data_IF_615866993231
#
_entry.id   IF_615866993231
#
_cell.length_a   1.000
_cell.length_b   1.000
_cell.length_c   1.000
_cell.angle_alpha   90.00
_cell.angle_beta   90.00
_cell.angle_gamma   90.00
#
_symmetry.space_group_name_H-M   'P 1'
#
loop_
_entity.id
_entity.type
_entity.pdbx_description
1 polymer ?
#
# COMPACT_ATOMS: atom_id res chain seq x y z
N UNK A 1 45.95 1.18 3.78
CA UNK A 1 46.57 2.43 3.45
C UNK A 1 45.45 3.13 3.37
N UNK A 2 45.97 4.41 3.65
CA UNK A 2 45.02 5.64 3.78
C UNK A 2 44.94 6.30 2.56
N UNK A 3 43.77 6.91 1.81
CA UNK A 3 43.15 7.86 0.94
C UNK A 3 42.73 9.14 1.66
N UNK A 4 43.65 10.06 1.14
CA UNK A 4 42.81 11.67 2.09
C UNK A 4 42.14 12.31 0.82
N UNK A 5 40.91 12.78 1.28
CA UNK A 5 40.43 14.26 0.66
C UNK A 5 40.91 14.89 -0.38
N UNK A 6 39.97 14.97 -1.34
CA UNK A 6 39.96 16.50 -2.36
C UNK A 6 38.53 16.97 -2.91
N UNK A 7 38.32 17.58 -2.07
CA UNK A 7 36.73 18.53 -2.46
C UNK A 7 37.62 20.03 -3.00
N UNK A 8 36.74 20.08 -4.26
CA UNK A 8 36.76 21.16 -5.25
C UNK A 8 35.94 22.08 -5.00
N UNK A 9 36.43 23.69 -4.04
CA UNK A 9 35.29 24.77 -4.30
C UNK A 9 34.97 24.98 -5.77
N UNK A 10 33.65 25.36 -6.56
CA UNK A 10 33.75 26.21 -7.28
C UNK A 10 33.45 27.51 -7.03
N UNK A 11 34.05 28.41 -7.08
CA UNK A 11 33.92 29.84 -7.24
C UNK A 11 32.95 30.58 -7.81
N UNK A 12 31.60 31.47 -7.34
CA UNK A 12 30.63 32.23 -7.70
C UNK A 12 31.43 33.23 -8.39
N UNK A 13 30.75 32.96 -9.98
CA UNK A 13 30.64 34.67 -10.72
C UNK A 13 29.13 34.58 -11.28
N UNK A 14 28.43 35.29 -11.13
CA UNK A 14 27.61 35.86 -12.02
C UNK A 14 27.36 37.29 -12.12
N UNK A 15 26.75 38.31 -12.94
CA UNK A 15 26.93 39.40 -13.05
C UNK A 15 25.56 40.08 -12.57
N UNK A 16 25.29 41.48 -11.87
CA UNK A 16 24.13 41.78 -11.09
C UNK A 16 23.78 42.63 -12.54
N UNK A 17 22.23 42.43 -12.71
CA UNK A 17 21.29 43.09 -13.23
C UNK A 17 20.68 43.74 -12.48
N UNK A 18 20.32 44.93 -12.64
CA UNK A 18 19.14 45.86 -11.77
C UNK A 18 17.59 45.36 -12.56
N UNK A 19 16.74 44.71 -12.18
CA UNK A 19 15.51 45.31 -12.38
C UNK A 19 14.72 45.72 -11.58
N UNK A 20 14.18 46.80 -11.54
CA UNK A 20 13.30 47.83 -11.21
C UNK A 20 11.86 46.82 -12.01
N UNK A 21 11.05 46.25 -11.30
CA UNK A 21 9.50 46.34 -11.62
C UNK A 21 8.50 46.51 -10.54
N UNK A 22 7.52 47.01 -10.45
CA UNK A 22 6.63 47.69 -9.75
C UNK A 22 5.58 46.41 -9.53
N UNK A 23 5.39 46.55 -8.45
CA UNK A 23 3.69 45.73 -7.99
C UNK A 23 3.29 45.18 -8.59
N UNK A 24 2.81 43.55 -7.84
CA UNK A 24 1.67 42.57 -8.32
C UNK A 24 1.65 42.64 -6.72
N UNK A 25 0.53 42.55 -6.91
CA UNK A 25 -0.44 41.76 -5.72
C UNK A 25 -0.20 40.68 -5.10
N UNK A 26 -0.42 40.34 -3.93
CA UNK A 26 0.21 39.37 -3.09
C UNK A 26 -1.33 38.48 -3.26
N UNK A 27 -1.09 37.64 -4.57
CA UNK A 27 -2.07 36.16 -4.32
C UNK A 27 -2.28 35.59 -3.17
N UNK A 28 -2.48 35.26 -1.68
CA UNK A 28 -2.64 34.08 -0.94
C UNK A 28 -2.22 32.86 -1.30
N UNK A 29 -1.36 32.33 -1.28
CA UNK A 29 -0.76 31.02 -1.70
C UNK A 29 -1.95 29.99 -0.40
N UNK A 30 -3.12 29.68 -0.87
CA UNK A 30 -3.60 28.40 0.34
C UNK A 30 -2.90 27.45 -0.08
N UNK A 31 -2.06 27.55 1.22
CA UNK A 31 -1.62 25.70 1.48
C UNK A 31 -3.01 24.75 1.03
N UNK A 32 -2.85 24.05 -0.41
CA UNK A 32 -4.15 23.09 -0.46
C UNK A 32 -3.69 21.72 0.75
N UNK A 33 -4.41 21.82 1.92
CA UNK A 33 -4.58 20.31 2.24
C UNK A 33 -4.72 19.42 1.73
N UNK A 34 -3.67 18.72 1.62
CA UNK A 34 -3.61 17.17 0.88
C UNK A 34 -4.49 16.21 1.94
N UNK A 35 -6.27 16.04 1.60
CA UNK A 35 -6.75 15.40 2.61
C UNK A 35 -6.16 13.79 2.22
N UNK A 36 -5.36 13.40 3.37
CA UNK A 36 -5.18 11.98 3.71
C UNK A 36 -5.64 11.17 3.49
N UNK A 37 -5.74 10.28 2.67
CA UNK A 37 -6.54 9.38 2.22
C UNK A 37 -7.23 8.63 3.80
N UNK A 38 -8.15 8.78 3.52
CA UNK A 38 -9.46 8.11 4.98
C UNK A 38 -9.18 6.38 4.99
N UNK A 39 -9.06 6.57 3.55
CA UNK A 39 -9.20 4.14 3.49
C UNK A 39 -7.16 4.17 4.22
N UNK A 40 -6.44 4.76 4.87
CA UNK A 40 -5.66 4.74 5.55
C UNK A 40 -5.04 4.31 6.77
N UNK A 41 -6.57 4.82 6.97
CA UNK A 41 -6.80 4.86 8.63
C UNK A 41 -7.50 3.32 8.80
N UNK A 42 -6.84 3.39 10.35
CA UNK A 42 -7.26 1.75 11.34
C UNK A 42 -8.76 1.77 11.16
N UNK A 43 -9.27 0.52 11.15
CA UNK A 43 -10.69 0.63 10.79
C UNK A 43 -11.46 0.63 12.88
N UNK A 44 -12.65 1.53 12.08
CA UNK A 44 -13.09 1.73 13.53
C UNK A 44 -13.63 0.59 13.93
N UNK A 45 -13.96 0.59 15.73
CA UNK A 45 -14.70 -0.59 15.95
C UNK A 45 -15.69 -1.70 15.39
N UNK A 46 -16.84 -0.61 14.97
CA UNK A 46 -17.83 -1.15 14.53
C UNK A 46 -18.03 -1.41 13.64
N UNK A 47 -17.02 -0.84 12.74
CA UNK A 47 -16.75 -0.95 11.06
C UNK A 47 -15.88 -2.64 10.80
N UNK A 48 -15.16 -2.75 12.11
CA UNK A 48 -14.37 -3.78 11.99
C UNK A 48 -14.74 -5.54 12.16
N UNK A 49 -15.36 -4.93 13.24
CA UNK A 49 -16.38 -6.41 13.39
C UNK A 49 -17.15 -7.19 12.49
N UNK A 50 -18.14 -5.65 11.71
CA UNK A 50 -18.76 -6.44 11.10
C UNK A 50 -17.74 -7.11 9.22
N UNK A 51 -17.10 -6.89 9.59
CA UNK A 51 -16.53 -6.89 7.88
C UNK A 51 -15.00 -7.85 8.34
N UNK A 52 -14.94 -8.14 9.54
CA UNK A 52 -14.07 -9.52 10.12
C UNK A 52 -14.88 -10.15 10.21
N UNK A 53 -16.46 -10.24 10.88
CA UNK A 53 -17.00 -11.67 10.67
C UNK A 53 -17.99 -12.02 9.15
N UNK A 54 -17.56 -10.83 8.28
CA UNK A 54 -18.17 -11.65 7.04
C UNK A 54 -16.82 -12.06 6.27
N UNK A 55 -15.96 -11.60 6.44
CA UNK A 55 -14.70 -12.26 5.69
C UNK A 55 -13.94 -13.79 6.86
N UNK A 56 -14.47 -13.85 8.17
CA UNK A 56 -14.31 -15.23 8.44
C UNK A 56 -15.63 -16.00 7.75
N UNK A 57 -16.78 -15.67 7.46
CA UNK A 57 -17.22 -16.82 6.68
C UNK A 57 -17.09 -17.39 5.00
N UNK A 58 -16.08 -16.42 4.92
CA UNK A 58 -15.20 -16.62 3.43
C UNK A 58 -14.06 -17.68 3.69
N UNK A 59 -13.72 -18.05 5.09
CA UNK A 59 -11.98 -18.37 5.43
C UNK A 59 -11.04 -17.44 5.96
N UNK A 60 -11.38 -16.03 5.72
CA UNK A 60 -10.17 -15.54 6.52
C UNK A 60 -10.21 -15.44 7.93
N UNK A 61 -8.97 -15.54 8.65
CA UNK A 61 -8.66 -15.84 9.90
C UNK A 61 -7.49 -14.77 10.57
N UNK A 62 -8.28 -14.12 11.51
CA UNK A 62 -7.24 -13.41 12.27
C UNK A 62 -6.15 -13.79 12.46
N UNK A 63 -4.63 -13.16 12.59
CA UNK A 63 -3.35 -13.52 13.00
C UNK A 63 -3.40 -13.29 14.53
N UNK A 64 -2.98 -14.23 15.12
CA UNK A 64 -2.43 -13.95 16.74
C UNK A 64 -1.27 -13.04 16.88
N UNK A 65 -1.65 -12.39 17.79
CA UNK A 65 -0.68 -11.41 18.16
C UNK A 65 0.07 -10.03 17.05
N UNK A 66 -0.82 -10.29 16.22
CA UNK A 66 -0.49 -8.87 14.81
C UNK A 66 -2.20 -8.55 14.47
N UNK A 67 -2.19 -7.31 14.44
CA UNK A 67 -3.47 -6.91 13.72
C UNK A 67 -3.81 -7.12 11.88
N UNK A 68 -3.42 -8.24 11.39
CA UNK A 68 -3.80 -8.32 10.08
C UNK A 68 -5.05 -10.17 10.27
N UNK A 69 -5.41 -10.18 8.79
CA UNK A 69 -6.12 -11.34 8.38
C UNK A 69 -5.29 -11.70 7.46
N UNK A 70 -5.54 -13.45 7.31
CA UNK A 70 -4.79 -14.58 6.75
C UNK A 70 -5.73 -15.30 6.28
N UNK A 71 -5.47 -15.85 5.38
CA UNK A 71 -6.37 -17.00 4.31
C UNK A 71 -5.42 -17.90 3.73
N UNK A 72 -5.20 -19.44 3.37
CA UNK A 72 -4.55 -20.55 2.72
C UNK A 72 -5.71 -20.78 1.23
N UNK A 73 -5.13 -20.69 0.47
CA UNK A 73 -5.95 -20.80 -0.80
C UNK A 73 -5.57 -22.09 -1.04
N UNK A 74 -6.11 -22.93 -2.31
CA UNK A 74 -5.62 -24.31 -2.71
C UNK A 74 -6.01 -24.50 -3.96
N UNK A 75 -5.35 -24.58 -5.06
CA UNK A 75 -5.96 -24.91 -6.44
C UNK A 75 -5.68 -25.95 -6.69
N UNK A 76 -5.80 -26.32 -7.97
CA UNK A 76 -5.44 -27.48 -8.83
C UNK A 76 -3.85 -27.83 -9.33
N UNK A 77 -3.72 -26.77 -9.99
CA UNK A 77 -1.95 -26.68 -10.23
C UNK A 77 -1.50 -26.03 -9.75
N UNK A 78 0.33 -25.54 -9.83
CA UNK A 78 1.09 -24.11 -9.47
C UNK A 78 0.49 -23.39 -10.76
N UNK A 79 0.03 -24.02 -12.12
CA UNK A 79 -0.42 -22.92 -13.33
C UNK A 79 -1.31 -21.77 -12.76
N UNK A 80 -2.58 -22.63 -12.04
CA UNK A 80 -3.95 -21.80 -11.63
C UNK A 80 -3.41 -20.84 -10.47
N UNK A 81 -2.27 -21.55 -9.47
CA UNK A 81 -2.14 -20.77 -8.40
C UNK A 81 -1.29 -19.55 -8.67
N UNK A 82 -0.56 -19.46 -9.87
CA UNK A 82 0.27 -18.11 -10.28
C UNK A 82 -0.49 -17.63 -10.85
N UNK A 83 -1.39 -18.03 -12.32
CA UNK A 83 -2.67 -17.06 -12.68
C UNK A 83 -3.26 -16.19 -11.45
N UNK A 84 -3.81 -16.96 -10.53
CA UNK A 84 -4.25 -16.16 -9.31
C UNK A 84 -3.44 -15.04 -8.61
N UNK A 85 -2.11 -15.26 -8.87
CA UNK A 85 -1.74 -14.56 -7.79
C UNK A 85 -1.33 -13.10 -9.03
N UNK A 86 -1.14 -13.74 -10.50
CA UNK A 86 -0.94 -12.71 -11.40
C UNK A 86 -2.15 -11.38 -10.99
N UNK A 87 -3.34 -11.94 -10.91
CA UNK A 87 -4.24 -11.24 -11.31
C UNK A 87 -4.76 -10.26 -9.80
N UNK A 88 -4.26 -10.94 -8.57
CA UNK A 88 -3.70 -9.84 -7.50
C UNK A 88 -3.05 -8.59 -7.52
N UNK A 89 -1.99 -9.04 -7.94
CA UNK A 89 -0.40 -8.47 -8.36
C UNK A 89 -1.31 -7.18 -9.16
N UNK A 90 -1.65 -7.26 -10.28
CA UNK A 90 -2.53 -6.39 -11.17
C UNK A 90 -3.38 -5.17 -10.43
N UNK A 91 -3.90 -6.36 -9.30
CA UNK A 91 -5.19 -5.22 -8.77
C UNK A 91 -4.46 -4.58 -6.94
N UNK A 92 -3.34 -4.91 -7.16
CA UNK A 92 -2.33 -4.57 -5.58
C UNK A 92 -1.84 -3.24 -6.30
N UNK A 93 -1.41 -3.26 -7.28
CA UNK A 93 -0.64 -2.00 -8.22
C UNK A 93 -1.71 -0.75 -7.98
N UNK A 94 -2.78 -1.20 -8.38
CA UNK A 94 -3.84 -0.72 -8.70
C UNK A 94 -4.32 0.38 -7.71
N UNK A 95 -4.45 -0.37 -6.46
CA UNK A 95 -4.51 0.34 -4.56
C UNK A 95 -3.45 0.44 -4.24
N UNK A 96 -2.36 0.41 -4.59
CA UNK A 96 -1.33 0.95 -4.50
C UNK A 96 -1.13 0.37 -2.78
N UNK A 97 -1.49 -1.39 -2.32
CA UNK A 97 -1.95 -2.01 -1.75
C UNK A 97 -1.29 -3.40 -1.58
N UNK A 98 -0.06 -4.00 -1.15
CA UNK A 98 0.45 -5.12 -1.44
C UNK A 98 0.11 -6.11 -0.35
N UNK A 99 -0.25 -7.33 -0.70
CA UNK A 99 0.05 -8.44 0.01
C UNK A 99 0.89 -8.87 0.35
N UNK A 100 1.06 -9.71 1.79
CA UNK A 100 2.06 -10.57 1.96
C UNK A 100 1.59 -11.47 1.75
N UNK A 101 2.98 -12.47 0.82
CA UNK A 101 2.48 -13.78 0.88
C UNK A 101 3.89 -14.96 0.50
N UNK A 102 3.30 -16.02 0.95
CA UNK A 102 3.88 -17.45 0.50
C UNK A 102 3.67 -18.28 -0.74
N UNK A 103 4.16 -18.67 -1.50
CA UNK A 103 3.64 -19.85 -2.14
C UNK A 103 4.45 -21.41 -2.48
N UNK A 104 3.67 -22.46 -2.22
CA UNK A 104 4.59 -24.04 -2.49
C UNK A 104 3.25 -24.18 -3.63
N UNK A 105 4.05 -24.80 -4.57
CA UNK A 105 3.17 -25.13 -5.79
C UNK A 105 1.37 -24.68 -5.82
N UNK A 106 0.48 -25.57 -5.46
CA UNK A 106 -0.91 -25.24 -5.56
C UNK A 106 -1.50 -24.51 -4.33
N UNK A 107 -0.07 -24.11 -3.55
CA UNK A 107 -1.10 -23.46 -2.39
C UNK A 107 -0.17 -22.28 -1.79
N UNK A 108 -1.40 -20.91 -1.85
CA UNK A 108 -0.81 -19.45 -1.64
C UNK A 108 -1.28 -19.62 -0.35
N UNK A 109 -1.05 -18.80 0.31
CA UNK A 109 -0.61 -18.24 1.53
C UNK A 109 -0.61 -16.84 1.74
N UNK A 110 -1.62 -16.06 2.31
CA UNK A 110 -1.95 -14.47 2.20
C UNK A 110 -2.41 -14.34 3.86
N UNK A 111 -1.13 -13.46 3.71
CA UNK A 111 -1.78 -12.23 4.90
C UNK A 111 -1.93 -10.21 4.31
N UNK A 112 -2.50 -10.04 5.06
CA UNK A 112 -3.00 -8.48 5.02
C UNK A 112 -3.01 -7.92 5.93
N UNK A 113 -2.47 -6.79 5.87
CA UNK A 113 -2.12 -5.78 6.93
C UNK A 113 -2.01 -4.42 6.21
N UNK A 114 -2.26 -3.34 6.34
CA UNK A 114 -1.71 -1.62 6.45
C UNK A 114 -0.71 -1.21 6.71
N UNK A 115 0.79 -1.25 6.63
CA UNK A 115 1.77 -0.88 7.30
C UNK A 115 1.86 0.80 7.37
N UNK A 116 1.08 1.57 6.96
CA UNK A 116 0.91 2.82 6.57
C UNK A 116 0.25 2.98 9.02
N UNK A 117 -0.19 2.26 8.91
CA UNK A 117 -1.15 2.46 10.33
C UNK A 117 -0.79 0.93 11.13
N UNK A 118 -0.41 0.17 10.87
CA UNK A 118 -0.04 -0.44 11.70
C UNK A 118 -0.89 -1.75 11.92
N UNK A 119 -1.90 -1.48 11.06
CA UNK A 119 -3.12 -2.78 11.59
C UNK A 119 -3.92 -2.91 10.36
N UNK A 120 -5.12 -3.09 10.84
CA UNK A 120 -6.27 -3.95 9.70
C UNK A 120 -7.08 -2.32 9.06
N UNK A 121 -6.97 -2.13 7.70
CA UNK A 121 -7.43 -0.88 7.12
C UNK A 121 -8.90 -1.12 6.24
N UNK A 122 -9.49 -0.25 5.73
CA UNK A 122 -10.25 -0.61 4.51
C UNK A 122 -9.79 -0.87 3.31
N UNK A 123 -8.45 -0.85 3.28
CA UNK A 123 -7.60 -1.36 2.04
C UNK A 123 -7.73 -2.80 1.85
N UNK A 124 -7.30 -3.34 3.24
CA UNK A 124 -7.08 -4.75 3.44
C UNK A 124 -8.49 -5.74 3.11
N UNK A 125 -9.58 -5.05 3.93
CA UNK A 125 -11.29 -5.54 3.94
C UNK A 125 -11.25 -5.70 1.69
N UNK A 126 -10.95 -4.48 1.15
CA UNK A 126 -11.07 -4.41 -0.14
C UNK A 126 -10.49 -5.28 -0.99
N UNK A 127 -8.83 -5.73 -0.47
CA UNK A 127 -8.41 -6.68 -1.15
C UNK A 127 -8.36 -7.98 -0.92
N UNK A 128 -8.57 -8.04 0.52
CA UNK A 128 -9.35 -9.33 1.00
C UNK A 128 -10.68 -10.25 -0.50
N UNK A 129 -12.14 -8.93 -0.10
CA UNK A 129 -12.58 -8.97 -1.04
C UNK A 129 -12.40 -9.43 -2.38
N UNK A 130 -11.18 -8.78 -3.06
CA UNK A 130 -10.89 -8.82 -4.61
C UNK A 130 -10.38 -10.03 -4.60
N UNK A 131 -9.73 -10.58 -3.55
CA UNK A 131 -9.38 -11.76 -3.55
C UNK A 131 -9.94 -13.29 -3.63
N UNK A 132 -11.23 -12.79 -2.57
CA UNK A 132 -12.16 -14.00 -2.81
C UNK A 132 -13.29 -14.10 -4.17
N UNK A 133 -12.86 -12.81 -4.83
CA UNK A 133 -13.97 -13.38 -6.30
C UNK A 133 -12.80 -13.64 -6.89
N UNK A 134 -11.38 -13.26 -7.41
CA UNK A 134 -10.74 -14.51 -8.61
C UNK A 134 -9.91 -15.41 -7.91
N UNK A 135 -10.71 -16.06 -6.79
CA UNK A 135 -10.69 -17.47 -6.22
C UNK A 135 -11.66 -18.02 -6.56
N UNK A 136 -12.81 -17.50 -6.73
CA UNK A 136 -14.09 -18.22 -6.80
C UNK A 136 -14.18 -18.56 -8.82
N UNK A 137 -13.15 -17.54 -9.57
CA UNK A 137 -13.02 -17.86 -10.67
C UNK A 137 -12.43 -18.62 -11.65
N UNK A 138 -11.26 -19.50 -10.62
CA UNK A 138 -10.46 -20.19 -11.12
C UNK A 138 -10.58 -21.61 -10.93
#
# INVERSE_FOLDING_TARGET
>A
MSWLIFSPAVSSLWPRIPLAFTGLSLAHITRSSTKMSSDSHWLAPADRDQHVMELRATGWMEVEDRDAIYKELHFKTFNQAFGFMSRVALQAEKMNHHPEWFNTYNKVHVTLTTHDCGGLSKRDIKMAKFIDKVALSM
#
